data_IF_138925453867
#
_entry.id   IF_138925453867
#
_cell.length_a   1.000
_cell.length_b   1.000
_cell.length_c   1.000
_cell.angle_alpha   90.00
_cell.angle_beta   90.00
_cell.angle_gamma   90.00
#
_symmetry.space_group_name_H-M   'P 1'
#
loop_
_entity.id
_entity.type
_entity.pdbx_description
1 polymer ?
#
# COMPACT_ATOMS: atom_id res chain seq x y z
N UNK A 1 -25.09 -12.26 23.06
CA UNK A 1 -24.22 -11.52 23.28
C UNK A 1 -23.89 -11.68 21.95
N UNK A 2 -23.94 -10.46 20.52
CA UNK A 2 -23.40 -10.97 19.59
C UNK A 2 -21.88 -10.76 19.44
N UNK A 3 -21.40 -11.71 19.00
CA UNK A 3 -20.19 -12.09 18.73
C UNK A 3 -20.08 -11.90 17.57
N UNK A 4 -20.01 -10.71 16.87
CA UNK A 4 -20.11 -10.28 15.61
C UNK A 4 -17.86 -10.33 15.40
N UNK A 5 -18.05 -11.57 15.05
CA UNK A 5 -17.07 -12.18 14.55
C UNK A 5 -16.43 -11.10 13.18
N UNK A 6 -15.91 -10.24 13.56
CA UNK A 6 -15.07 -9.33 12.27
C UNK A 6 -14.05 -10.18 11.63
N UNK A 7 -14.45 -10.80 11.05
CA UNK A 7 -13.54 -11.37 9.68
C UNK A 7 -12.39 -10.30 9.45
N UNK A 8 -11.74 -10.75 10.53
CA UNK A 8 -9.85 -9.89 10.26
C UNK A 8 -9.64 -10.01 8.75
N UNK A 9 -10.09 -9.21 7.90
CA UNK A 9 -9.49 -9.38 6.36
C UNK A 9 -7.85 -9.81 6.25
N UNK A 10 -7.79 -11.66 6.37
CA UNK A 10 -6.30 -11.29 6.66
C UNK A 10 -5.26 -10.49 5.33
N UNK A 11 -5.22 -9.48 5.45
CA UNK A 11 -4.56 -8.58 4.33
C UNK A 11 -2.89 -9.83 4.69
N UNK A 12 -2.67 -10.31 3.53
CA UNK A 12 -1.48 -11.01 3.53
C UNK A 12 -0.26 -9.83 2.94
N UNK A 13 0.10 -8.62 3.56
CA UNK A 13 1.23 -7.45 3.39
C UNK A 13 2.15 -8.88 3.57
N UNK A 14 3.00 -8.91 2.35
CA UNK A 14 3.96 -9.38 1.99
C UNK A 14 5.38 -8.19 2.46
N UNK A 15 5.99 -8.52 3.45
CA UNK A 15 6.73 -7.77 3.63
C UNK A 15 8.03 -8.00 2.99
N UNK A 16 8.42 -6.72 1.86
CA UNK A 16 9.63 -7.01 1.12
C UNK A 16 11.22 -6.12 1.92
N UNK A 17 11.30 -7.03 2.84
CA UNK A 17 12.86 -6.74 3.85
C UNK A 17 13.71 -6.22 2.51
N UNK A 18 14.20 -6.29 1.47
CA UNK A 18 15.34 -6.00 0.82
C UNK A 18 14.85 -5.76 -0.62
N UNK A 19 13.58 -6.06 -1.30
CA UNK A 19 13.54 -5.95 -2.73
C UNK A 19 13.62 -4.26 -3.37
N UNK A 20 14.81 -3.86 -3.87
CA UNK A 20 15.05 -2.94 -4.46
C UNK A 20 15.04 -3.14 -5.98
N UNK A 21 14.37 -4.18 -6.54
CA UNK A 21 13.75 -4.74 -7.45
C UNK A 21 12.39 -3.83 -7.48
N UNK A 22 12.73 -2.39 -7.74
CA UNK A 22 12.21 -1.16 -8.75
C UNK A 22 11.03 -1.63 -8.65
N UNK A 23 10.15 -1.33 -7.73
CA UNK A 23 8.47 -1.74 -7.91
C UNK A 23 8.48 -0.30 -9.01
N UNK A 24 7.96 -0.88 -10.18
CA UNK A 24 7.59 0.40 -10.92
C UNK A 24 6.80 0.95 -10.66
N UNK A 25 6.70 2.15 -10.16
CA UNK A 25 6.04 3.00 -9.62
C UNK A 25 4.14 3.32 -10.69
N UNK A 26 5.31 2.74 -12.04
CA UNK A 26 3.55 2.84 -13.48
C UNK A 26 2.64 1.78 -13.06
N UNK A 27 2.89 0.97 -12.50
CA UNK A 27 1.96 -0.61 -12.12
C UNK A 27 1.11 -0.01 -10.54
N UNK A 28 1.65 0.67 -9.75
CA UNK A 28 0.70 1.25 -8.71
C UNK A 28 -0.36 2.17 -9.37
N UNK A 29 -1.73 1.57 -8.98
CA UNK A 29 -2.57 1.96 -9.21
C UNK A 29 -3.17 2.92 -8.03
N UNK A 30 -3.11 2.52 -7.19
CA UNK A 30 -4.13 2.78 -5.88
C UNK A 30 -2.96 2.91 -4.49
N UNK A 31 -3.22 3.53 -3.43
CA UNK A 31 -2.72 3.03 -2.04
C UNK A 31 -3.99 3.34 -0.96
N UNK A 32 -3.59 2.56 -0.03
CA UNK A 32 -4.33 2.62 1.45
C UNK A 32 -3.07 3.22 2.35
N UNK A 33 -3.50 3.84 2.73
CA UNK A 33 -2.71 4.32 4.57
C UNK A 33 -3.49 3.41 5.62
N UNK A 34 -2.51 2.83 6.18
CA UNK A 34 -2.80 1.95 7.41
C UNK A 34 -2.22 2.73 8.84
N UNK A 35 -3.00 3.33 10.16
CA UNK A 35 -3.24 4.26 10.39
C UNK A 35 -3.22 3.01 12.28
N UNK A 36 -2.21 2.81 12.93
CA UNK A 36 -2.39 2.41 13.99
C UNK A 36 -0.67 2.02 14.51
N UNK A 37 -1.08 0.54 15.28
CA UNK A 37 0.28 0.41 16.24
C UNK A 37 1.54 0.46 15.67
N UNK A 38 1.79 0.03 13.79
CA UNK A 38 2.45 0.15 12.95
C UNK A 38 1.99 0.74 11.78
N UNK A 39 2.41 2.17 11.47
CA UNK A 39 2.57 2.86 9.95
C UNK A 39 3.00 2.39 8.99
N UNK A 40 1.93 1.99 8.13
CA UNK A 40 1.81 1.28 7.20
C UNK A 40 1.30 1.76 5.56
N UNK A 41 1.81 1.98 4.63
CA UNK A 41 1.27 2.14 3.27
C UNK A 41 0.98 0.83 2.62
N UNK A 42 -0.34 0.78 2.18
CA UNK A 42 -1.01 -0.66 1.16
C UNK A 42 -0.86 0.15 -0.23
N UNK A 43 0.05 -0.37 -0.76
CA UNK A 43 0.25 0.12 -2.42
C UNK A 43 -0.59 -1.50 -3.33
N UNK A 44 -1.74 -0.82 -4.15
CA UNK A 44 -2.34 -1.99 -5.01
C UNK A 44 -1.83 -1.69 -6.26
N UNK A 45 -1.13 -2.43 -7.01
CA UNK A 45 -0.78 -2.73 -8.23
C UNK A 45 -1.81 -3.44 -9.22
N UNK A 46 -1.87 -3.24 -10.35
CA UNK A 46 -2.84 -3.19 -11.75
C UNK A 46 -3.36 -4.72 -11.41
N UNK A 47 -2.71 -5.42 -10.87
CA UNK A 47 -3.11 -7.44 -11.05
C UNK A 47 -3.85 -7.22 -9.40
N UNK A 48 -4.12 -6.66 -8.94
CA UNK A 48 -5.16 -6.07 -7.61
C UNK A 48 -3.83 -7.05 -6.20
N UNK A 49 -2.62 -7.13 -6.58
CA UNK A 49 -1.72 -7.65 -5.57
C UNK A 49 -1.28 -5.97 -4.52
N UNK A 50 -1.42 -6.28 -3.54
CA UNK A 50 -1.75 -5.78 -1.95
C UNK A 50 -0.08 -5.74 -1.66
N UNK A 51 0.88 -4.73 -1.65
CA UNK A 51 2.45 -4.83 -1.26
C UNK A 51 2.42 -3.26 -0.07
N UNK A 52 2.46 -4.19 0.97
CA UNK A 52 2.85 -3.19 2.99
C UNK A 52 4.01 -2.80 2.80
N UNK A 53 4.17 -1.45 2.77
CA UNK A 53 5.49 -0.83 2.87
C UNK A 53 5.77 0.63 3.65
N UNK A 54 6.99 0.46 4.44
CA UNK A 54 7.19 1.65 5.95
C UNK A 54 6.72 2.80 4.72
N UNK A 55 6.03 3.76 5.38
CA UNK A 55 5.74 5.13 5.12
C UNK A 55 6.82 6.17 4.90
N UNK A 56 8.06 5.54 5.69
CA UNK A 56 9.45 6.47 5.93
C UNK A 56 10.46 6.32 4.94
N UNK A 57 10.19 5.69 4.02
CA UNK A 57 10.70 5.28 2.90
C UNK A 57 11.02 6.28 1.76
N UNK A 58 11.93 7.19 0.87
CA UNK A 58 11.49 7.96 0.62
C UNK A 58 10.90 7.75 -1.14
N UNK A 59 10.89 6.63 -1.61
CA UNK A 59 10.31 6.16 -2.87
C UNK A 59 8.93 5.91 -2.69
N UNK A 60 8.55 5.63 -1.11
CA UNK A 60 7.16 5.57 -1.06
C UNK A 60 6.55 6.81 -1.17
N UNK A 61 7.01 7.92 -0.57
CA UNK A 61 6.42 9.04 -0.82
C UNK A 61 6.17 9.91 -2.27
N UNK A 62 7.36 9.34 -2.75
CA UNK A 62 7.62 10.14 -4.61
C UNK A 62 6.35 9.16 -5.28
N UNK A 63 6.14 7.64 -4.85
CA UNK A 63 5.04 6.77 -5.55
C UNK A 63 3.53 7.82 -5.01
N UNK A 64 3.22 7.69 -3.74
CA UNK A 64 1.96 8.51 -3.52
C UNK A 64 1.74 9.46 -4.34
N UNK A 65 2.68 10.81 -4.22
CA UNK A 65 2.93 11.73 -4.92
C UNK A 65 2.12 11.33 -6.58
N UNK A 66 2.73 10.68 -6.88
CA UNK A 66 2.94 10.19 -8.70
C UNK A 66 1.42 9.85 -8.87
N UNK A 67 0.62 8.89 -7.66
CA UNK A 67 -0.63 8.07 -7.56
C UNK A 67 -1.25 9.25 -8.10
N UNK A 68 -1.77 10.33 -6.70
CA UNK A 68 -2.13 11.50 -6.21
C UNK A 68 -2.23 12.66 -7.78
N UNK A 69 -1.27 12.53 -8.15
CA UNK A 69 -0.60 13.59 -9.62
C UNK A 69 -2.33 13.02 -10.41
N UNK A 70 -2.35 11.22 -10.68
CA UNK A 70 -2.85 10.99 -12.08
C UNK A 70 -4.41 10.37 -11.60
N UNK A 71 -5.05 10.84 -10.50
CA UNK A 71 -6.25 11.36 -9.58
C UNK A 71 -6.90 12.30 -9.98
N UNK A 72 -5.69 13.56 -9.66
CA UNK A 72 -6.10 15.31 -10.16
C UNK A 72 -6.47 15.46 -11.69
N UNK A 73 -5.41 14.77 -12.56
CA UNK A 73 -5.62 14.93 -14.06
C UNK A 73 -6.76 14.08 -14.90
N UNK A 74 -7.47 13.59 -13.87
CA UNK A 74 -8.74 12.95 -14.12
C UNK A 74 -10.23 13.47 -14.11
#
# INVERSE_FOLDING_TARGET
>A
GSAGSQSMRKLSCVTLQASTRQLNIQNLINYEKQQGPVDAVMFITRKGIKICVSPHQKWVQTAIKTIDQRRTTK
#
